data_IF_598002773493
#
_entry.id   IF_598002773493
#
_cell.length_a   1.000
_cell.length_b   1.000
_cell.length_c   1.000
_cell.angle_alpha   90.00
_cell.angle_beta   90.00
_cell.angle_gamma   90.00
#
_symmetry.space_group_name_H-M   'P 1'
#
loop_
_entity.id
_entity.type
_entity.pdbx_description
1 polymer ?
#
# COMPACT_ATOMS: atom_id res chain seq x y z
N UNK A 1 9.63 -5.89 -22.19
CA UNK A 1 9.77 -6.72 -20.71
C UNK A 1 7.80 -5.88 -20.06
N UNK A 2 7.30 -6.97 -19.45
CA UNK A 2 5.88 -6.55 -19.11
C UNK A 2 5.66 -6.85 -17.83
N UNK A 3 6.22 -5.60 -17.30
CA UNK A 3 6.12 -5.16 -15.57
C UNK A 3 4.44 -6.14 -15.13
N UNK A 4 4.55 -6.76 -14.41
CA UNK A 4 3.50 -7.38 -13.46
C UNK A 4 3.25 -6.20 -12.18
N UNK A 5 1.58 -5.92 -12.36
CA UNK A 5 1.43 -4.83 -11.00
C UNK A 5 0.94 -5.94 -9.79
N UNK A 6 0.92 -5.66 -8.91
CA UNK A 6 0.54 -6.02 -7.32
C UNK A 6 -0.49 -4.54 -6.94
N UNK A 7 -1.42 -5.08 -6.50
CA UNK A 7 -2.17 -3.91 -6.08
C UNK A 7 -2.75 -4.76 -4.95
N UNK A 8 -2.09 -3.83 -3.59
CA UNK A 8 -2.79 -4.36 -1.96
C UNK A 8 -4.04 -3.76 -1.52
N UNK A 9 -4.77 -4.41 -1.05
CA UNK A 9 -6.35 -4.06 -0.28
C UNK A 9 -6.23 -4.42 1.02
N UNK A 10 -6.09 -3.11 1.51
CA UNK A 10 -6.37 -3.09 2.70
C UNK A 10 -8.02 -3.57 3.31
N UNK A 11 -7.71 -4.68 4.63
CA UNK A 11 -9.01 -5.05 5.25
C UNK A 11 -9.23 -4.38 6.55
N UNK A 12 -10.92 -4.30 7.04
CA UNK A 12 -11.51 -3.36 7.86
C UNK A 12 -10.10 -2.81 8.98
N UNK A 13 -10.06 -1.84 9.51
CA UNK A 13 -9.26 -1.08 10.42
C UNK A 13 -7.86 -1.42 10.26
N UNK A 14 -7.10 -1.15 9.19
CA UNK A 14 -6.43 -0.94 8.68
C UNK A 14 -5.84 0.27 7.45
N UNK A 15 -4.43 0.46 7.44
CA UNK A 15 -4.27 1.73 6.01
C UNK A 15 -3.11 1.19 5.62
N UNK A 16 -2.83 1.79 4.40
CA UNK A 16 -1.62 1.49 3.52
C UNK A 16 -0.11 1.31 4.22
N UNK A 17 -0.25 1.91 4.64
CA UNK A 17 0.81 1.72 5.83
C UNK A 17 0.95 0.79 5.98
N UNK A 18 0.04 -0.05 6.43
CA UNK A 18 0.60 -1.91 6.85
C UNK A 18 0.88 -2.47 6.09
N UNK A 19 1.37 -2.26 4.89
CA UNK A 19 1.91 -2.77 3.75
C UNK A 19 3.14 -2.26 3.35
N UNK A 20 4.21 -1.16 4.32
CA UNK A 20 5.18 -0.56 3.81
C UNK A 20 6.18 -1.71 3.70
N UNK A 21 6.31 -2.43 3.93
CA UNK A 21 6.97 -3.54 4.36
C UNK A 21 6.86 -4.59 3.26
N UNK A 22 5.96 -4.75 2.67
CA UNK A 22 5.24 -5.47 1.72
C UNK A 22 5.60 -4.93 0.57
N UNK A 23 5.18 -3.86 0.33
CA UNK A 23 5.56 -2.84 -0.80
C UNK A 23 6.84 -2.67 -1.33
N UNK A 24 7.92 -2.70 -0.27
CA UNK A 24 9.75 -2.94 -0.29
C UNK A 24 9.56 -4.18 -0.78
N UNK A 25 9.33 -5.04 0.21
CA UNK A 25 9.43 -6.36 -0.73
C UNK A 25 9.15 -7.04 -1.94
N UNK A 26 7.98 -6.66 -2.80
CA UNK A 26 7.59 -6.52 -3.92
C UNK A 26 8.51 -5.70 -4.51
N UNK A 27 8.41 -4.88 -4.82
CA UNK A 27 9.78 -3.60 -5.54
C UNK A 27 10.91 -4.30 -5.67
N UNK A 28 11.50 -4.51 -4.62
CA UNK A 28 12.98 -5.18 -4.70
C UNK A 28 12.88 -6.39 -5.80
N UNK A 29 11.96 -6.86 -6.09
CA UNK A 29 11.50 -7.99 -6.67
C UNK A 29 11.52 -7.67 -8.33
N UNK A 30 10.76 -6.04 -8.64
CA UNK A 30 10.87 -5.91 -10.00
C UNK A 30 9.71 -5.77 -10.06
N UNK A 31 8.67 -5.40 -9.12
CA UNK A 31 7.18 -5.69 -9.63
C UNK A 31 7.02 -4.23 -9.09
N UNK A 32 5.49 -3.61 -9.57
CA UNK A 32 4.84 -2.27 -9.72
C UNK A 32 3.99 -2.55 -8.77
N UNK A 33 4.36 -1.79 -7.32
CA UNK A 33 3.22 -2.34 -6.30
C UNK A 33 2.55 -0.89 -5.93
N UNK A 34 0.98 -1.42 -5.78
CA UNK A 34 0.04 0.07 -5.35
C UNK A 34 -0.31 -0.58 -4.08
N UNK A 35 -0.27 0.30 -3.03
CA UNK A 35 -1.22 0.13 -1.62
C UNK A 35 -1.74 1.97 -1.75
N UNK A 36 -2.68 1.89 -1.75
CA UNK A 36 -3.41 2.87 -1.19
C UNK A 36 -4.70 2.50 -0.44
N UNK A 37 -4.78 3.74 0.41
CA UNK A 37 -6.45 3.99 1.76
C UNK A 37 -7.31 3.96 0.41
N UNK A 38 -8.29 3.54 0.88
CA UNK A 38 -9.72 3.79 0.43
C UNK A 38 -10.10 5.43 0.68
N UNK A 39 -10.48 5.63 -0.49
CA UNK A 39 -10.98 7.06 -0.93
C UNK A 39 -11.95 7.78 -0.21
N UNK A 40 -11.40 8.64 0.88
CA UNK A 40 -12.21 9.39 1.65
C UNK A 40 -10.91 8.82 3.21
N UNK A 41 -10.35 8.50 2.98
CA UNK A 41 -9.39 7.92 3.92
C UNK A 41 -7.66 8.60 3.56
N UNK A 42 -7.60 9.03 2.78
CA UNK A 42 -6.19 9.62 2.82
C UNK A 42 -5.82 10.84 3.19
N UNK A 43 -4.93 10.57 4.88
CA UNK A 43 -3.83 11.64 5.73
C UNK A 43 -2.66 10.92 6.37
N UNK A 44 -2.67 11.82 6.79
CA UNK A 44 -1.52 11.30 7.73
C UNK A 44 -1.41 11.19 9.50
N UNK A 45 -1.18 10.25 9.63
CA UNK A 45 -1.38 9.46 10.71
C UNK A 45 -1.64 10.37 11.98
N UNK A 46 -1.24 11.45 11.96
CA UNK A 46 -0.93 12.68 12.94
C UNK A 46 -2.56 13.18 13.20
N UNK A 47 -3.39 13.15 12.60
CA UNK A 47 -4.67 13.36 12.62
C UNK A 47 -5.75 11.85 13.53
N UNK A 48 -5.01 11.44 13.50
CA UNK A 48 -5.64 9.80 13.87
C UNK A 48 -5.46 9.61 15.21
N UNK A 49 -4.67 10.68 15.86
CA UNK A 49 -4.22 10.02 17.75
C UNK A 49 -4.81 11.20 18.27
#
# INVERSE_FOLDING_TARGET
MNITTIVLINGLWISALGWELWVQHYTDKGYRVIAADWPGREGEIEQLR
#
